data_IF_464585666079
#
_entry.id   IF_464585666079
#
_cell.length_a   1.000
_cell.length_b   1.000
_cell.length_c   1.000
_cell.angle_alpha   90.00
_cell.angle_beta   90.00
_cell.angle_gamma   90.00
#
_symmetry.space_group_name_H-M   'P 1'
#
loop_
_entity.id
_entity.type
_entity.pdbx_description
1 polymer ?
#
# COMPACT_ATOMS: atom_id res chain seq x y z
N UNK A 1 -0.87 -14.17 -10.64
CA UNK A 1 -1.14 -13.62 -9.24
C UNK A 1 -1.55 -12.04 -9.19
N UNK A 2 -2.68 -12.10 -8.54
CA UNK A 2 -2.93 -10.60 -8.66
C UNK A 2 -2.88 -9.49 -7.14
N UNK A 3 -1.17 -9.63 -7.20
CA UNK A 3 -0.85 -8.52 -6.23
C UNK A 3 -1.41 -7.37 -5.48
N UNK A 4 -1.69 -6.28 -7.27
CA UNK A 4 -2.47 -5.29 -7.08
C UNK A 4 -3.71 -5.23 -5.59
N UNK A 5 -4.95 -6.06 -6.23
CA UNK A 5 -6.03 -5.97 -5.67
C UNK A 5 -5.46 -6.60 -3.79
N UNK A 6 -4.53 -7.25 -3.82
CA UNK A 6 -4.43 -7.54 -2.14
C UNK A 6 -4.15 -6.50 -1.91
N UNK A 7 -3.08 -5.38 -2.24
CA UNK A 7 -2.33 -4.25 -1.82
C UNK A 7 -3.59 -3.51 -1.40
N UNK A 8 -4.29 -3.33 -2.45
CA UNK A 8 -5.27 -2.01 -2.82
C UNK A 8 -6.40 -3.14 -1.05
N UNK A 9 -6.70 -3.92 -1.15
CA UNK A 9 -7.28 -4.58 0.18
C UNK A 9 -6.74 -4.02 1.74
N UNK A 10 -5.80 -4.31 1.78
CA UNK A 10 -4.80 -4.44 2.60
C UNK A 10 -4.50 -2.84 3.08
N UNK A 11 -4.82 -2.13 2.31
CA UNK A 11 -4.30 -0.40 2.49
C UNK A 11 -5.42 0.15 2.84
N UNK A 12 -7.06 -0.75 2.18
CA UNK A 12 -8.02 -0.46 2.84
C UNK A 12 -8.30 -0.49 4.20
N UNK A 13 -8.27 -1.83 4.19
CA UNK A 13 -8.79 -2.00 5.42
C UNK A 13 -7.60 -1.70 6.62
N UNK A 14 -6.43 -1.26 6.60
CA UNK A 14 -5.44 -0.64 7.58
C UNK A 14 -5.88 0.73 7.59
N UNK A 15 -5.95 1.48 6.76
CA UNK A 15 -6.62 2.81 6.71
C UNK A 15 -7.88 2.69 7.66
N UNK A 16 -8.88 2.05 7.84
CA UNK A 16 -9.67 1.96 9.00
C UNK A 16 -9.90 1.91 10.30
N UNK A 17 -8.30 0.65 10.27
CA UNK A 17 -8.78 0.08 12.04
C UNK A 17 -6.79 1.23 12.24
N UNK A 18 -6.66 1.65 11.64
CA UNK A 18 -5.12 2.85 12.33
C UNK A 18 -5.67 3.89 11.97
N UNK A 19 -5.02 5.07 12.78
CA UNK A 19 -4.47 6.33 12.46
C UNK A 19 -3.79 5.97 11.28
N UNK A 20 -3.64 7.49 10.12
CA UNK A 20 -3.29 7.60 9.13
C UNK A 20 -1.53 7.53 9.06
N UNK A 21 -0.89 7.89 10.11
CA UNK A 21 0.69 8.05 10.56
C UNK A 21 0.80 6.59 10.67
N UNK A 22 0.01 5.98 11.14
CA UNK A 22 0.49 4.53 11.56
C UNK A 22 -0.01 3.40 10.17
N UNK A 23 -0.68 3.80 9.77
CA UNK A 23 -1.02 3.18 8.40
C UNK A 23 -0.27 2.79 7.29
N UNK A 24 0.67 4.38 7.24
CA UNK A 24 1.48 3.66 6.09
C UNK A 24 2.89 3.15 6.47
N UNK A 25 3.13 2.90 7.70
CA UNK A 25 4.11 1.97 8.51
C UNK A 25 4.05 0.78 8.41
N UNK A 26 2.40 0.27 8.52
CA UNK A 26 1.71 -0.80 8.53
C UNK A 26 1.98 -1.57 7.03
N UNK A 27 1.07 -0.82 6.26
CA UNK A 27 1.83 -1.46 4.84
C UNK A 27 2.76 -1.52 4.45
N UNK A 28 4.27 -0.91 4.84
CA UNK A 28 5.60 -0.99 4.23
C UNK A 28 5.94 -2.06 5.26
N UNK A 29 5.15 -2.55 6.33
CA UNK A 29 5.74 -3.29 6.94
C UNK A 29 5.28 -5.14 6.38
N UNK A 30 3.94 -4.73 5.61
CA UNK A 30 3.47 -5.96 4.98
C UNK A 30 3.91 -6.10 4.33
N UNK A 31 4.72 -5.03 3.05
CA UNK A 31 5.33 -5.06 1.62
C UNK A 31 6.27 -5.82 1.79
N UNK A 32 7.45 -5.79 2.91
CA UNK A 32 7.99 -6.17 3.16
C UNK A 32 8.03 -7.95 3.21
N UNK A 33 7.09 -8.02 3.98
CA UNK A 33 7.12 -9.55 4.02
C UNK A 33 6.64 -10.04 2.80
N UNK A 34 5.99 -9.52 2.04
CA UNK A 34 5.45 -10.00 0.91
C UNK A 34 6.55 -10.06 0.01
N UNK A 35 7.89 -8.88 -0.44
CA UNK A 35 8.34 -9.53 -1.29
C UNK A 35 9.36 -10.69 -1.45
N UNK A 36 9.31 -11.47 -0.12
CA UNK A 36 9.89 -12.44 -0.64
C UNK A 36 9.48 -13.81 -1.61
N UNK A 37 8.31 -13.24 -1.66
CA UNK A 37 7.23 -14.30 -2.85
C UNK A 37 6.90 -13.48 -3.61
N UNK A 38 6.97 -12.31 -4.11
CA UNK A 38 6.40 -11.30 -4.89
C UNK A 38 7.04 -10.00 -5.13
N UNK A 39 7.99 -10.14 -5.93
CA UNK A 39 9.25 -9.05 -6.35
C UNK A 39 8.46 -7.98 -6.72
N UNK A 40 7.14 -7.53 -6.96
CA UNK A 40 6.40 -6.56 -7.53
C UNK A 40 6.07 -5.89 -6.16
N UNK A 41 6.03 -6.55 -4.83
CA UNK A 41 5.90 -6.24 -3.49
C UNK A 41 7.20 -5.34 -3.60
N UNK A 42 8.33 -5.44 -3.62
CA UNK A 42 9.60 -4.76 -3.22
C UNK A 42 9.79 -4.06 -4.33
N UNK A 43 9.09 -3.62 -5.33
CA UNK A 43 9.34 -2.23 -6.29
C UNK A 43 8.19 -1.16 -5.41
N UNK A 44 6.73 -1.51 -5.27
CA UNK A 44 6.02 -0.63 -4.75
C UNK A 44 6.71 -0.46 -3.54
N UNK A 45 7.71 -1.10 -2.35
CA UNK A 45 7.75 -0.92 -1.31
C UNK A 45 9.07 0.36 -1.59
N UNK A 46 9.89 -0.09 -2.15
CA UNK A 46 11.00 1.26 -2.67
C UNK A 46 10.37 2.75 -3.17
N UNK A 47 9.47 2.66 -3.67
CA UNK A 47 8.46 3.41 -4.35
C UNK A 47 7.74 4.31 -3.27
N UNK A 48 6.89 3.61 -1.90
CA UNK A 48 6.73 4.11 -0.80
C UNK A 48 7.53 4.02 0.31
N UNK A 49 8.58 3.80 0.21
CA UNK A 49 9.83 3.64 1.29
C UNK A 49 9.57 5.09 2.73
N UNK A 50 9.79 6.24 1.69
CA UNK A 50 9.78 7.64 2.23
C UNK A 50 8.38 7.65 2.74
N UNK A 51 7.30 7.89 2.16
CA UNK A 51 5.68 8.61 2.51
C UNK A 51 5.38 8.41 3.64
N UNK A 52 4.94 9.00 4.75
CA UNK A 52 4.32 8.80 5.47
C UNK A 52 3.25 9.53 5.50
N UNK A 53 2.49 10.22 4.73
CA UNK A 53 1.13 10.49 4.52
C UNK A 53 0.40 9.48 3.68
N UNK A 54 -1.03 9.43 4.37
CA UNK A 54 -2.03 8.55 3.67
C UNK A 54 -2.49 9.13 2.10
N UNK A 55 -2.22 10.32 2.07
CA UNK A 55 -2.96 10.82 0.90
C UNK A 55 -1.92 10.81 0.18
N UNK A 56 -0.56 10.88 0.15
CA UNK A 56 0.39 10.51 -0.77
C UNK A 56 1.02 8.99 -1.28
N UNK A 57 0.50 8.39 -0.22
CA UNK A 57 0.69 6.85 -0.34
C UNK A 57 -0.42 6.75 -1.28
N UNK A 58 -1.78 7.29 -1.09
CA UNK A 58 -2.56 6.69 -2.18
C UNK A 58 -2.74 7.18 -3.36
N UNK A 59 -1.76 8.10 -3.67
CA UNK A 59 -1.23 8.55 -4.44
C UNK A 59 -0.33 8.45 -5.53
N UNK A 60 0.66 7.50 -5.15
CA UNK A 60 2.00 6.53 -4.92
C UNK A 60 1.35 5.73 -5.47
N UNK A 61 0.52 4.45 -4.67
CA UNK A 61 -0.05 3.73 -5.13
C UNK A 61 -1.04 3.42 -6.16
N UNK A 62 -1.55 4.59 -6.45
CA UNK A 62 -2.18 4.69 -7.68
C UNK A 62 -1.26 4.67 -8.99
N UNK A 63 -0.08 5.39 -9.12
CA UNK A 63 0.86 5.13 -9.89
C UNK A 63 1.30 3.96 -10.42
N UNK A 64 1.13 3.28 -9.05
CA UNK A 64 1.18 1.60 -9.23
C UNK A 64 0.60 0.64 -10.07
N UNK A 65 -0.78 1.36 -10.02
CA UNK A 65 -1.97 0.14 -10.60
C UNK A 65 -2.75 0.16 -9.75
N UNK A 66 -2.48 0.71 -7.99
CA UNK A 66 -3.02 -0.06 -7.39
C UNK A 66 -4.01 1.07 -6.90
N UNK A 67 -5.29 0.63 -6.85
CA UNK A 67 -6.57 1.29 -6.64
C UNK A 67 -7.03 1.05 -5.42
N UNK A 68 -6.80 2.31 -4.61
CA UNK A 68 -7.72 2.49 -3.51
C UNK A 68 -9.17 2.60 -3.50
N UNK A 69 -9.45 2.07 -1.93
CA UNK A 69 -11.03 2.02 -2.09
C UNK A 69 -11.66 3.04 -2.41
N UNK A 70 -10.97 3.42 -2.14
CA UNK A 70 -11.95 5.01 -2.42
C UNK A 70 -12.11 5.42 -3.54
N UNK A 71 -11.52 4.90 -3.85
CA UNK A 71 -12.37 5.09 -5.54
C UNK A 71 -13.56 4.70 -5.11
N UNK A 72 -14.33 4.80 -5.63
CA UNK A 72 -15.00 4.72 -5.78
C UNK A 72 -15.84 4.94 -5.51
N UNK A 73 -16.14 4.99 -6.75
CA UNK A 73 -17.37 5.88 -7.03
C UNK A 73 -17.81 5.46 -6.53
#
# INVERSE_FOLDING_TARGET
IALRPHVARYWTGVQQRAAPVHACGRLKLWLGLLRRNYPEAGVVLAAVRGIVDAARMNQELHRHGIAGSLTLP
#
